data_IF_829065618694
#
_entry.id   IF_829065618694
#
_cell.length_a   1.000
_cell.length_b   1.000
_cell.length_c   1.000
_cell.angle_alpha   90.00
_cell.angle_beta   90.00
_cell.angle_gamma   90.00
#
_symmetry.space_group_name_H-M   'P 1'
#
loop_
_entity.id
_entity.type
_entity.pdbx_description
1 polymer ?
#
# COMPACT_ATOMS: atom_id res chain seq x y z
N UNK A 1 -12.11 -32.54 30.61
CA UNK A 1 -12.63 -33.95 30.19
C UNK A 1 -13.88 -33.78 29.14
N UNK A 2 -14.29 -34.08 28.41
CA UNK A 2 -14.18 -35.04 26.80
C UNK A 2 -14.92 -34.49 25.87
N UNK A 3 -14.25 -34.23 24.26
CA UNK A 3 -14.48 -35.19 23.33
C UNK A 3 -15.71 -35.26 22.79
N UNK A 4 -15.82 -36.32 21.43
CA UNK A 4 -15.78 -35.65 20.26
C UNK A 4 -17.19 -35.87 19.24
N UNK A 5 -16.50 -35.95 18.21
CA UNK A 5 -17.38 -36.98 16.80
C UNK A 5 -18.68 -36.30 16.08
N UNK A 6 -18.24 -36.03 14.49
CA UNK A 6 -18.72 -36.37 13.53
C UNK A 6 -19.51 -37.47 13.28
N UNK A 7 -20.90 -37.50 12.73
CA UNK A 7 -21.45 -38.45 11.90
C UNK A 7 -22.08 -38.14 10.79
N UNK A 8 -22.31 -38.57 9.36
CA UNK A 8 -22.52 -38.31 8.08
C UNK A 8 -23.95 -38.92 7.61
N UNK A 9 -24.42 -39.28 6.07
CA UNK A 9 -25.66 -38.29 5.51
C UNK A 9 -26.65 -39.22 5.32
N UNK A 10 -27.87 -39.10 4.67
CA UNK A 10 -28.24 -39.58 3.47
C UNK A 10 -28.00 -39.52 2.02
N UNK A 11 -28.14 -40.18 0.91
CA UNK A 11 -27.75 -40.05 0.23
C UNK A 11 -28.69 -39.53 -1.04
N UNK A 12 -28.25 -38.73 -2.26
CA UNK A 12 -28.65 -38.96 -3.73
C UNK A 12 -29.63 -39.12 -4.26
N UNK A 13 -30.51 -37.55 -4.83
CA UNK A 13 -30.48 -37.91 -6.13
C UNK A 13 -31.04 -36.70 -6.53
N UNK A 14 -30.86 -35.70 -8.11
CA UNK A 14 -31.57 -35.03 -9.18
C UNK A 14 -31.77 -33.65 -8.41
N UNK A 15 -31.18 -32.20 -9.11
CA UNK A 15 -31.14 -31.94 -10.28
C UNK A 15 -30.14 -31.02 -10.43
N UNK A 16 -29.32 -30.85 -11.21
CA UNK A 16 -28.16 -30.38 -11.54
C UNK A 16 -29.17 -28.43 -11.90
N UNK A 17 -28.67 -27.44 -10.97
CA UNK A 17 -29.68 -26.00 -11.21
C UNK A 17 -28.23 -25.20 -11.45
N UNK A 18 -28.18 -24.69 -12.27
CA UNK A 18 -27.43 -23.32 -12.06
C UNK A 18 -27.51 -22.43 -10.91
N UNK A 19 -26.08 -22.26 -9.87
CA UNK A 19 -27.21 -21.52 -8.84
C UNK A 19 -27.74 -20.46 -9.27
N UNK A 20 -28.47 -20.07 -9.21
CA UNK A 20 -29.33 -18.78 -9.42
C UNK A 20 -28.17 -17.85 -7.89
N UNK A 21 -27.54 -16.99 -9.02
CA UNK A 21 -26.35 -16.07 -7.96
C UNK A 21 -27.73 -14.91 -7.71
N UNK A 22 -28.01 -15.13 -6.19
CA UNK A 22 -28.71 -13.97 -5.78
C UNK A 22 -27.21 -13.27 -5.11
N UNK A 23 -27.57 -11.72 -6.41
CA UNK A 23 -26.93 -10.89 -5.82
C UNK A 23 -26.63 -10.32 -4.17
N UNK A 24 -26.22 -10.65 -3.63
CA UNK A 24 -25.77 -9.90 -2.30
C UNK A 24 -25.64 -8.21 -2.79
N UNK A 25 -26.45 -7.06 -2.58
CA UNK A 25 -26.03 -5.92 -2.31
C UNK A 25 -24.94 -5.91 -1.68
N UNK A 26 -24.06 -5.27 -2.38
CA UNK A 26 -22.60 -5.02 -1.69
C UNK A 26 -22.38 -3.75 -1.97
N UNK A 27 -22.74 -2.97 -0.91
CA UNK A 27 -22.64 -1.54 -0.90
C UNK A 27 -21.18 -1.71 -0.71
N UNK A 28 -20.03 -0.24 -1.15
CA UNK A 28 -18.93 -0.50 -0.87
C UNK A 28 -18.82 0.20 0.51
N UNK A 29 -19.19 -1.15 1.68
CA UNK A 29 -18.87 -0.49 3.22
C UNK A 29 -17.68 -1.47 3.27
N UNK A 30 -16.73 0.07 3.27
CA UNK A 30 -15.26 -0.52 4.27
C UNK A 30 -16.30 -0.72 5.34
N UNK A 31 -15.74 -1.64 6.28
CA UNK A 31 -16.13 -2.42 7.42
C UNK A 31 -15.68 -1.78 8.96
N UNK A 32 -15.12 -0.01 8.26
CA UNK A 32 -15.21 0.87 9.85
C UNK A 32 -15.13 2.15 8.90
N UNK A 33 -15.17 2.54 7.69
CA UNK A 33 -15.76 3.63 7.32
C UNK A 33 -15.39 5.12 8.09
N UNK A 34 -14.44 5.34 8.18
CA UNK A 34 -14.66 6.98 8.33
C UNK A 34 -15.73 7.73 7.53
N UNK A 35 -17.06 8.98 7.58
CA UNK A 35 -17.47 9.10 7.66
C UNK A 35 -17.01 10.03 6.70
N UNK A 36 -15.89 11.04 7.12
CA UNK A 36 -15.52 11.59 6.26
C UNK A 36 -15.00 11.32 4.59
N UNK A 37 -14.49 9.72 4.85
CA UNK A 37 -13.78 9.20 3.29
C UNK A 37 -14.90 8.48 2.50
N UNK A 38 -15.74 7.89 3.22
CA UNK A 38 -17.13 7.75 2.20
C UNK A 38 -17.78 8.48 1.95
N UNK A 39 -17.89 9.86 2.10
CA UNK A 39 -18.28 10.87 1.69
C UNK A 39 -17.86 11.24 0.35
N UNK A 40 -17.05 10.70 -0.07
CA UNK A 40 -16.00 11.14 -1.40
C UNK A 40 -15.69 9.62 -2.14
N UNK A 41 -17.12 8.93 -2.47
CA UNK A 41 -17.07 7.57 -2.53
C UNK A 41 -18.49 7.86 -3.15
N UNK A 42 -18.92 7.37 -4.45
CA UNK A 42 -19.84 7.77 -5.21
C UNK A 42 -20.39 5.91 -4.71
N UNK A 43 -22.36 5.80 -4.51
CA UNK A 43 -22.57 4.70 -4.36
C UNK A 43 -22.80 4.07 -6.19
N UNK A 44 -22.83 3.36 -6.70
CA UNK A 44 -22.88 2.26 -8.19
C UNK A 44 -23.22 1.83 -8.37
N UNK A 45 -24.65 1.74 -8.47
CA UNK A 45 -25.64 0.74 -8.80
C UNK A 45 -25.65 -0.16 -10.19
N UNK A 46 -25.55 -1.29 -9.86
CA UNK A 46 -25.95 -2.37 -11.22
C UNK A 46 -27.28 -2.65 -11.25
N UNK A 47 -27.56 -2.18 -12.21
CA UNK A 47 -28.55 -2.44 -13.22
C UNK A 47 -28.69 -3.86 -14.18
N UNK A 48 -29.16 -4.69 -14.28
CA UNK A 48 -29.36 -5.85 -15.10
C UNK A 48 -30.60 -4.99 -16.07
N UNK A 49 -30.79 -5.36 -17.38
CA UNK A 49 -31.72 -4.27 -18.53
C UNK A 49 -32.85 -4.73 -18.24
N UNK A 50 -33.94 -4.51 -19.14
CA UNK A 50 -33.63 -3.06 -19.42
C UNK A 50 -34.45 -1.57 -18.43
N UNK A 51 -34.01 -0.98 -17.55
CA UNK A 51 -34.46 0.37 -17.99
C UNK A 51 -33.37 1.40 -18.45
N UNK A 52 -34.24 2.41 -19.45
CA UNK A 52 -34.02 3.53 -19.77
C UNK A 52 -32.42 4.02 -19.86
N UNK A 53 -31.05 4.75 -20.47
CA UNK A 53 -31.20 4.48 -21.47
C UNK A 53 -30.66 2.85 -22.25
N UNK A 54 -30.55 3.29 -23.72
CA UNK A 54 -30.46 2.18 -24.38
C UNK A 54 -28.73 1.98 -24.42
N UNK A 55 -28.51 0.76 -24.62
CA UNK A 55 -26.99 1.02 -24.65
C UNK A 55 -25.94 1.34 -25.51
N UNK A 56 -25.37 2.59 -25.76
CA UNK A 56 -24.49 3.01 -26.90
C UNK A 56 -23.21 2.37 -26.93
N UNK A 57 -22.37 1.76 -26.30
CA UNK A 57 -21.56 1.36 -26.68
C UNK A 57 -21.31 -0.24 -25.80
N UNK A 58 -21.43 -1.38 -26.43
CA UNK A 58 -21.12 -2.56 -26.18
C UNK A 58 -19.98 -3.34 -25.76
N UNK A 59 -19.47 -3.63 -24.93
CA UNK A 59 -18.41 -4.35 -24.39
C UNK A 59 -18.65 -6.20 -25.10
N UNK A 60 -17.59 -6.50 -25.32
CA UNK A 60 -17.27 -7.83 -24.77
C UNK A 60 -16.96 -8.19 -23.87
N UNK A 61 -15.86 -7.98 -23.18
CA UNK A 61 -15.17 -7.97 -21.79
C UNK A 61 -15.67 -7.69 -20.73
N UNK A 62 -15.88 -8.41 -19.45
CA UNK A 62 -16.54 -7.84 -18.08
C UNK A 62 -15.87 -6.51 -17.88
N UNK A 63 -16.85 -5.89 -16.97
CA UNK A 63 -16.11 -4.57 -16.45
C UNK A 63 -15.56 -5.07 -14.56
N UNK A 64 -14.52 -4.43 -14.87
CA UNK A 64 -14.10 -4.40 -13.00
C UNK A 64 -14.38 -2.52 -12.96
N UNK A 65 -15.15 -2.43 -11.94
CA UNK A 65 -15.78 -1.11 -11.77
C UNK A 65 -14.92 -0.63 -9.99
N UNK A 66 -14.42 0.27 -9.94
CA UNK A 66 -13.79 0.81 -8.72
C UNK A 66 -13.61 2.47 -8.87
N UNK A 67 -13.49 3.11 -7.50
CA UNK A 67 -13.03 4.01 -7.51
C UNK A 67 -11.56 4.49 -6.88
N UNK A 68 -11.16 5.25 -7.56
CA UNK A 68 -9.56 6.12 -7.63
C UNK A 68 -9.80 6.94 -6.70
N UNK A 69 -11.07 7.57 -5.99
CA UNK A 69 -11.38 8.48 -5.06
C UNK A 69 -11.36 8.04 -3.77
N UNK A 70 -11.66 8.70 -2.60
CA UNK A 70 -11.51 7.95 -1.42
C UNK A 70 -10.11 8.32 -0.56
N UNK A 71 -9.75 7.49 -0.29
CA UNK A 71 -8.64 7.62 0.69
C UNK A 71 -6.79 7.90 -0.37
N UNK A 72 -7.17 7.61 -1.31
CA UNK A 72 -6.30 8.08 -2.80
C UNK A 72 -5.97 9.30 -3.16
N UNK A 73 -4.93 9.61 -3.57
CA UNK A 73 -4.29 11.21 -3.62
C UNK A 73 -3.46 11.39 -3.06
N UNK A 74 -2.55 10.20 -2.52
CA UNK A 74 -1.18 10.16 -1.86
C UNK A 74 -0.77 8.77 -2.03
N UNK A 75 0.74 8.89 -2.59
CA UNK A 75 1.35 7.88 -3.33
C UNK A 75 1.12 6.28 -2.36
N UNK A 76 0.50 6.48 -0.61
CA UNK A 76 1.00 5.40 0.16
C UNK A 76 -1.05 4.91 0.11
N UNK A 77 -1.83 5.60 -0.32
CA UNK A 77 -2.95 5.43 0.05
C UNK A 77 -3.88 5.07 -2.10
N UNK A 78 -3.01 5.37 -2.67
CA UNK A 78 -2.84 5.16 -4.24
C UNK A 78 -2.50 3.24 -4.71
N UNK A 79 -1.52 3.12 -3.43
CA UNK A 79 -0.73 1.53 -3.47
C UNK A 79 -1.99 0.57 -2.76
N UNK A 80 -1.75 0.87 -1.42
CA UNK A 80 -2.62 0.51 0.07
C UNK A 80 -4.14 0.20 -0.55
N UNK A 81 -4.65 1.16 -1.20
CA UNK A 81 -5.54 1.08 -1.17
C UNK A 81 -6.09 0.88 -2.66
N UNK A 82 -5.46 0.96 -3.75
CA UNK A 82 -5.65 1.13 -4.93
C UNK A 82 -4.95 0.22 -5.42
N UNK A 83 -3.52 0.23 -5.71
CA UNK A 83 -3.23 -0.95 -6.67
C UNK A 83 -2.76 -2.02 -6.32
N UNK A 84 -2.62 -2.89 -5.31
CA UNK A 84 -2.33 -3.08 -4.84
C UNK A 84 -3.83 -4.21 -4.23
N UNK A 85 -4.77 -3.65 -4.03
CA UNK A 85 -6.09 -4.27 -3.87
C UNK A 85 -6.56 -4.23 -5.31
N UNK A 86 -6.74 -3.42 -6.82
CA UNK A 86 -6.75 -4.15 -7.94
C UNK A 86 -6.07 -4.87 -8.47
N UNK A 87 -4.74 -5.36 -8.29
CA UNK A 87 -3.72 -6.54 -8.34
C UNK A 87 -4.41 -8.02 -7.86
N UNK A 88 -4.54 -7.77 -6.71
CA UNK A 88 -5.93 -8.99 -5.74
C UNK A 88 -6.71 -9.26 -6.79
N UNK A 89 -7.45 -8.35 -6.85
CA UNK A 89 -8.74 -8.63 -7.29
C UNK A 89 -8.75 -9.18 -9.15
N UNK A 90 -7.71 -8.36 -10.16
CA UNK A 90 -7.48 -8.89 -11.13
C UNK A 90 -6.82 -10.37 -11.54
N UNK A 91 -6.13 -10.99 -10.37
CA UNK A 91 -5.41 -12.17 -10.39
C UNK A 91 -6.55 -12.86 -9.92
N UNK A 92 -7.53 -12.63 -8.90
CA UNK A 92 -8.51 -13.59 -8.53
C UNK A 92 -9.81 -13.44 -9.45
N UNK A 93 -10.05 -12.73 -10.00
CA UNK A 93 -10.94 -12.62 -10.71
C UNK A 93 -11.62 -13.19 -12.53
N UNK A 94 -10.41 -12.04 -12.88
CA UNK A 94 -9.91 -12.34 -14.07
C UNK A 94 -8.85 -12.69 -14.47
N UNK A 95 -8.23 -14.10 -14.52
CA UNK A 95 -7.28 -14.98 -14.57
C UNK A 95 -6.74 -14.74 -16.20
N UNK A 96 -7.47 -14.51 -17.17
CA UNK A 96 -7.25 -14.35 -18.93
C UNK A 96 -6.93 -13.40 -18.98
N UNK A 97 -6.84 -12.27 -17.89
CA UNK A 97 -6.76 -10.75 -18.30
C UNK A 97 -7.78 -10.22 -18.91
N UNK A 98 -8.96 -10.48 -19.89
CA UNK A 98 -9.87 -10.16 -20.24
C UNK A 98 -10.79 -9.18 -19.40
N UNK A 99 -10.90 -7.70 -18.79
CA UNK A 99 -11.59 -6.91 -18.52
C UNK A 99 -11.14 -5.57 -18.82
N UNK A 100 -12.44 -4.99 -18.84
CA UNK A 100 -12.67 -3.29 -19.11
C UNK A 100 -12.82 -2.80 -17.78
N UNK A 101 -11.54 -2.17 -17.18
CA UNK A 101 -11.05 -1.07 -15.99
C UNK A 101 -12.49 0.26 -16.11
N UNK A 102 -13.05 0.10 -15.16
CA UNK A 102 -14.61 1.12 -14.99
C UNK A 102 -14.06 2.07 -13.85
N UNK A 103 -13.67 2.94 -14.15
CA UNK A 103 -13.03 3.73 -13.18
C UNK A 103 -14.23 5.28 -12.42
N UNK A 104 -14.59 5.26 -11.07
CA UNK A 104 -14.98 6.33 -10.40
C UNK A 104 -14.29 7.35 -9.79
N UNK A 105 -14.04 8.43 -10.16
CA UNK A 105 -13.47 9.62 -9.48
C UNK A 105 -12.18 9.70 -10.11
N UNK A 106 -11.71 9.20 -11.39
CA UNK A 106 -10.44 9.19 -12.32
C UNK A 106 -9.86 10.16 -12.52
N UNK A 107 -9.72 11.19 -11.64
CA UNK A 107 -9.19 12.55 -12.12
C UNK A 107 -7.92 12.37 -12.88
N UNK A 108 -8.28 13.12 -14.21
CA UNK A 108 -6.72 13.51 -15.22
C UNK A 108 -5.37 13.36 -14.91
N UNK A 109 -5.37 13.84 -13.63
CA UNK A 109 -3.76 13.73 -13.00
C UNK A 109 -3.71 12.20 -12.54
N UNK A 110 -4.77 11.95 -11.86
CA UNK A 110 -4.09 10.36 -11.38
C UNK A 110 -4.28 9.54 -12.37
N UNK A 111 -4.72 9.38 -13.37
CA UNK A 111 -4.52 8.75 -14.79
C UNK A 111 -3.39 8.67 -15.56
N UNK A 112 -3.25 10.27 -15.53
CA UNK A 112 -1.97 10.65 -16.60
C UNK A 112 -0.69 9.56 -15.69
N UNK A 113 -0.57 10.13 -13.86
CA UNK A 113 0.66 9.58 -13.30
C UNK A 113 0.98 7.88 -13.38
N UNK A 114 -0.80 7.52 -13.47
CA UNK A 114 -0.13 5.78 -13.48
C UNK A 114 -0.80 4.92 -14.91
N UNK A 115 -0.57 5.78 -15.51
CA UNK A 115 -0.99 5.12 -17.27
C UNK A 115 -0.24 4.02 -17.26
N UNK A 116 0.95 4.09 -16.97
CA UNK A 116 1.69 2.57 -17.28
C UNK A 116 1.28 1.57 -16.75
N UNK A 117 0.99 1.42 -15.71
CA UNK A 117 0.76 0.58 -14.64
C UNK A 117 -1.10 0.16 -14.76
N UNK A 118 -1.79 1.08 -15.29
CA UNK A 118 -3.20 0.89 -15.96
C UNK A 118 -3.01 0.55 -16.93
N UNK A 119 -2.45 0.29 -17.80
CA UNK A 119 -1.73 0.06 -19.16
C UNK A 119 -1.12 -1.62 -19.35
N UNK A 120 -0.77 -1.30 -18.24
CA UNK A 120 0.23 -2.97 -18.14
C UNK A 120 -1.04 -4.18 -17.75
N UNK A 121 -1.87 -3.26 -16.67
CA UNK A 121 -3.01 -4.57 -16.10
C UNK A 121 -4.23 -4.68 -17.35
N UNK A 122 -4.48 -3.46 -18.14
CA UNK A 122 -5.49 -3.61 -18.63
C UNK A 122 -5.38 -3.55 -19.99
N UNK A 123 -5.49 -4.31 -21.26
CA UNK A 123 -5.20 -3.59 -22.66
C UNK A 123 -6.70 -3.23 -23.55
N UNK A 124 -7.41 -2.88 -22.26
CA UNK A 124 -8.69 -2.29 -23.37
C UNK A 124 -8.77 -0.70 -22.76
N UNK A 125 -9.45 0.13 -23.60
CA UNK A 125 -9.35 1.40 -23.13
C UNK A 125 -10.09 1.81 -21.64
N UNK A 126 -9.66 2.84 -20.80
CA UNK A 126 -10.14 2.80 -19.67
C UNK A 126 -11.66 3.62 -19.54
N UNK A 127 -12.90 2.72 -18.82
CA UNK A 127 -13.98 3.51 -18.95
C UNK A 127 -13.91 4.80 -17.55
N UNK A 128 -13.83 5.87 -17.95
CA UNK A 128 -13.63 7.14 -16.74
C UNK A 128 -15.38 7.60 -16.74
N UNK A 129 -15.82 7.54 -15.73
CA UNK A 129 -17.16 7.29 -15.60
C UNK A 129 -17.44 8.54 -15.00
N UNK A 130 -16.81 9.57 -15.02
CA UNK A 130 -16.68 11.16 -14.81
C UNK A 130 -16.83 11.84 -16.06
N UNK A 131 -15.98 11.41 -17.13
CA UNK A 131 -16.29 11.40 -18.48
C UNK A 131 -17.19 10.98 -19.25
N UNK A 132 -17.57 9.78 -18.60
CA UNK A 132 -18.48 8.86 -20.10
C UNK A 132 -19.64 9.90 -19.96
N UNK A 133 -19.74 10.35 -21.77
CA UNK A 133 -21.44 10.50 -22.28
C UNK A 133 -21.96 9.35 -23.10
N UNK A 134 -21.42 8.21 -22.49
CA UNK A 134 -22.46 7.35 -23.52
C UNK A 134 -22.57 6.32 -22.36
N UNK A 135 -23.94 5.23 -22.99
CA UNK A 135 -24.34 4.43 -21.99
C UNK A 135 -23.26 3.07 -22.38
N UNK A 136 -22.47 2.40 -21.18
CA UNK A 136 -21.49 1.37 -21.72
C UNK A 136 -22.09 -0.11 -21.55
N UNK A 137 -22.35 -1.37 -22.23
CA UNK A 137 -22.86 -2.39 -21.15
C UNK A 137 -22.13 -3.75 -21.81
N UNK A 138 -22.00 -4.25 -20.77
CA UNK A 138 -21.39 -5.40 -20.37
C UNK A 138 -22.24 -6.72 -20.23
N UNK A 139 -21.18 -7.84 -20.16
CA UNK A 139 -22.09 -9.12 -20.12
C UNK A 139 -22.47 -9.47 -18.77
N UNK A 140 -21.54 -8.96 -17.70
CA UNK A 140 -21.66 -8.82 -16.46
C UNK A 140 -20.56 -7.44 -15.96
N UNK A 141 -20.27 -7.44 -14.16
CA UNK A 141 -19.30 -6.54 -13.52
C UNK A 141 -19.04 -6.97 -12.44
N UNK A 142 -17.68 -6.87 -11.97
CA UNK A 142 -17.55 -6.78 -10.72
C UNK A 142 -17.07 -5.32 -10.25
N UNK A 143 -17.91 -5.28 -8.73
CA UNK A 143 -18.02 -4.01 -8.27
C UNK A 143 -16.82 -3.74 -7.27
N UNK A 144 -15.62 -2.88 -6.87
CA UNK A 144 -14.96 -3.50 -5.93
C UNK A 144 -13.87 -4.04 -5.92
N UNK A 145 -12.73 -3.85 -4.91
CA UNK A 145 -11.71 -4.83 -4.78
C UNK A 145 -11.25 -5.44 -3.45
N UNK A 146 -10.52 -5.95 -3.82
CA UNK A 146 -10.57 -7.22 -2.65
C UNK A 146 -8.94 -6.79 -2.31
N UNK A 147 -8.98 -6.75 -0.89
CA UNK A 147 -7.80 -6.39 0.37
C UNK A 147 -7.65 -7.35 1.22
N UNK A 148 -6.35 -7.74 1.10
CA UNK A 148 -5.88 -8.92 2.20
C UNK A 148 -5.25 -7.93 3.30
N UNK A 149 -5.66 -6.66 3.41
CA UNK A 149 -4.87 -6.13 4.66
C UNK A 149 -3.88 -4.90 4.41
N UNK A 150 -2.98 -4.36 4.89
CA UNK A 150 -2.12 -3.79 5.05
C UNK A 150 -0.78 -3.53 3.94
N UNK A 151 -0.55 -3.37 3.12
CA UNK A 151 0.44 -3.53 1.99
C UNK A 151 1.09 -5.03 1.75
N UNK A 152 0.28 -5.87 1.64
CA UNK A 152 0.17 -7.57 1.49
C UNK A 152 -0.34 -7.78 0.73
N UNK A 153 -0.04 -9.16 0.41
CA UNK A 153 -0.62 -9.94 -0.57
C UNK A 153 -0.79 -11.26 0.21
N UNK A 154 -1.83 -12.13 0.60
CA UNK A 154 -1.79 -13.03 1.10
C UNK A 154 -1.90 -14.26 0.54
N UNK A 155 -0.47 -15.28 0.12
CA UNK A 155 -0.69 -16.23 -1.06
C UNK A 155 -1.42 -17.23 -0.65
N UNK A 156 -2.22 -17.25 0.45
CA UNK A 156 -3.32 -18.31 0.99
C UNK A 156 -4.98 -18.06 0.65
N UNK A 157 -5.04 -17.18 -0.01
CA UNK A 157 -6.22 -16.59 -0.02
C UNK A 157 -5.93 -16.56 -1.67
N UNK A 158 -5.10 -16.42 -2.24
CA UNK A 158 -5.09 -16.01 -3.71
C UNK A 158 -5.13 -17.46 -4.76
N UNK A 159 -5.84 -18.02 -5.65
CA UNK A 159 -5.83 -18.66 -7.00
C UNK A 159 -4.92 -19.50 -6.90
N UNK A 160 -3.72 -18.37 -6.90
CA UNK A 160 -2.30 -18.98 -7.88
C UNK A 160 -0.62 -19.08 -6.88
N UNK A 161 -0.89 -18.47 -5.52
CA UNK A 161 0.42 -18.16 -4.26
C UNK A 161 0.98 -16.78 -4.35
N UNK A 162 -0.11 -15.97 -5.46
CA UNK A 162 0.42 -14.73 -5.81
C UNK A 162 1.15 -14.02 -4.57
N UNK A 163 1.60 -13.11 -4.08
CA UNK A 163 2.47 -12.91 -2.82
C UNK A 163 2.93 -11.12 -3.43
N UNK A 164 3.40 -10.79 -2.44
CA UNK A 164 3.87 -8.97 -2.41
C UNK A 164 5.34 -8.71 -3.29
N UNK A 165 6.14 -10.01 -3.67
CA UNK A 165 7.04 -9.90 -4.77
C UNK A 165 6.52 -10.02 -6.30
N UNK A 166 5.48 -10.67 -6.63
CA UNK A 166 4.96 -10.92 -7.83
C UNK A 166 4.21 -9.57 -8.39
N UNK A 167 3.58 -8.67 -7.69
CA UNK A 167 2.74 -6.93 -7.39
C UNK A 167 4.25 -6.24 -7.79
N UNK A 168 5.73 -6.33 -7.47
CA UNK A 168 6.92 -5.77 -7.73
C UNK A 168 7.17 -6.56 -9.20
N UNK A 169 7.55 -7.32 -9.14
CA UNK A 169 7.78 -7.70 -10.58
C UNK A 169 6.68 -7.34 -11.84
N UNK A 170 5.48 -7.06 -11.31
CA UNK A 170 4.46 -6.24 -12.25
C UNK A 170 4.82 -4.62 -12.26
N UNK A 171 5.44 -3.76 -11.21
CA UNK A 171 5.59 -2.63 -10.77
C UNK A 171 6.95 -2.65 -12.01
N UNK A 172 7.68 -3.62 -11.85
CA UNK A 172 9.16 -3.21 -12.59
C UNK A 172 8.99 -4.07 -14.23
N UNK A 173 8.00 -4.23 -14.91
CA UNK A 173 7.67 -4.54 -15.97
C UNK A 173 6.74 -3.07 -16.05
N UNK A 174 5.79 -2.83 -15.76
CA UNK A 174 5.21 -1.44 -16.33
C UNK A 174 5.93 -0.68 -16.25
N UNK A 175 6.79 -0.22 -15.58
CA UNK A 175 7.92 1.26 -15.73
C UNK A 175 8.92 0.87 -16.58
N UNK A 176 9.75 -0.45 -16.90
CA UNK A 176 10.68 -0.78 -18.11
C UNK A 176 10.72 -0.85 -19.08
N UNK A 177 8.81 -0.39 -19.72
CA UNK A 177 8.52 -0.20 -21.04
C UNK A 177 8.93 1.20 -21.73
N UNK A 178 8.78 1.92 -20.31
CA UNK A 178 9.23 3.60 -20.98
C UNK A 178 10.23 4.05 -20.27
N UNK A 179 10.73 3.60 -19.80
CA UNK A 179 12.20 3.96 -19.11
C UNK A 179 12.95 2.45 -18.90
N UNK A 180 13.75 1.88 -20.07
CA UNK A 180 14.94 0.92 -19.80
C UNK A 180 15.77 1.74 -19.17
N UNK A 181 15.87 1.08 -17.77
CA UNK A 181 17.01 0.91 -16.55
C UNK A 181 18.02 0.81 -17.29
N UNK A 182 19.39 1.55 -17.13
CA UNK A 182 20.44 1.90 -17.79
C UNK A 182 21.35 0.53 -16.99
N UNK A 183 22.12 -0.23 -18.07
CA UNK A 183 22.40 -1.29 -17.99
C UNK A 183 23.91 -0.65 -16.86
N UNK A 184 23.78 -1.57 -15.75
CA UNK A 184 25.12 -1.01 -15.51
C UNK A 184 26.24 -1.25 -15.92
N UNK A 185 27.09 -0.36 -16.26
CA UNK A 185 28.42 -0.27 -16.70
C UNK A 185 28.95 -0.12 -15.33
N UNK A 186 29.25 -1.30 -14.57
CA UNK A 186 30.10 -1.76 -13.63
C UNK A 186 31.62 -1.75 -14.13
N UNK A 187 32.08 -0.67 -14.07
CA UNK A 187 33.31 -0.49 -13.65
C UNK A 187 33.90 -1.05 -13.21
N UNK A 188 35.05 -2.16 -12.61
CA UNK A 188 35.29 -2.96 -11.46
C UNK A 188 36.32 -1.76 -10.75
N UNK A 189 35.53 -0.60 -10.15
CA UNK A 189 35.71 0.34 -9.15
C UNK A 189 34.87 -0.53 -7.95
N UNK A 190 35.37 -0.76 -6.71
CA UNK A 190 34.65 -0.95 -5.23
C UNK A 190 33.10 -0.25 -5.52
N UNK A 191 32.39 -0.88 -5.74
CA UNK A 191 30.96 0.14 -5.48
C UNK A 191 30.65 0.27 -4.15
N UNK A 192 30.49 1.17 -3.69
CA UNK A 192 29.98 1.39 -1.92
C UNK A 192 28.59 1.92 -2.04
N UNK A 193 28.24 1.00 -1.11
CA UNK A 193 26.33 1.72 -0.48
C UNK A 193 25.85 3.21 -1.05
N UNK A 194 25.06 3.39 -1.49
CA UNK A 194 24.58 4.54 -1.48
C UNK A 194 23.43 4.70 -0.48
N UNK A 195 24.11 5.91 0.21
CA UNK A 195 22.56 6.46 1.18
C UNK A 195 21.82 7.01 0.85
N UNK A 196 20.18 7.09 1.29
CA UNK A 196 19.53 7.83 0.99
C UNK A 196 18.56 8.41 2.58
N UNK A 197 18.41 9.24 2.55
CA UNK A 197 17.83 10.00 3.86
C UNK A 197 16.55 10.62 3.25
N UNK A 198 15.22 10.46 3.81
CA UNK A 198 14.24 11.00 3.42
C UNK A 198 13.40 11.86 4.32
N UNK A 199 13.70 13.20 4.04
CA UNK A 199 12.67 14.09 5.04
C UNK A 199 11.59 14.62 4.17
N UNK A 200 10.11 14.72 5.03
CA UNK A 200 8.99 15.88 4.06
C UNK A 200 9.55 17.00 4.43
N UNK A 201 9.73 18.01 3.12
CA UNK A 201 9.53 19.66 3.26
C UNK A 201 8.03 20.07 3.15
N UNK A 202 7.49 20.57 4.08
CA UNK A 202 6.26 21.06 3.59
C UNK A 202 5.50 21.32 5.37
N UNK A 203 5.01 22.41 5.78
CA UNK A 203 4.31 22.32 7.04
C UNK A 203 3.10 22.01 7.47
N UNK A 204 3.04 20.15 6.81
CA UNK A 204 1.59 19.30 7.45
C UNK A 204 2.43 18.35 7.48
N UNK A 205 2.84 18.02 8.72
CA UNK A 205 3.20 17.07 9.36
C UNK A 205 4.18 17.00 10.14
N UNK A 206 5.17 16.22 11.08
CA UNK A 206 6.44 15.89 12.13
C UNK A 206 7.21 16.12 11.38
N UNK A 207 8.32 16.72 12.26
CA UNK A 207 9.76 17.44 11.35
C UNK A 207 10.98 16.84 12.11
N UNK A 208 11.91 16.52 11.59
CA UNK A 208 13.41 16.16 12.15
C UNK A 208 13.82 17.65 12.51
N UNK A 209 13.64 18.06 13.53
CA UNK A 209 14.20 19.61 13.68
C UNK A 209 16.05 19.91 13.85
N UNK A 210 16.94 18.57 14.07
CA UNK A 210 18.11 18.79 13.67
C UNK A 210 18.60 18.35 12.18
N UNK A 211 17.68 18.67 11.47
CA UNK A 211 18.10 18.05 9.51
C UNK A 211 19.01 18.33 9.21
N UNK A 212 20.11 19.90 9.34
CA UNK A 212 21.06 20.51 9.25
C UNK A 212 22.44 19.52 9.52
N UNK A 213 22.14 19.00 11.11
CA UNK A 213 23.09 18.77 11.63
C UNK A 213 23.43 16.56 11.17
N UNK A 214 22.41 16.24 11.00
CA UNK A 214 22.08 15.18 10.11
C UNK A 214 22.44 15.18 9.21
N UNK A 215 21.84 15.76 8.28
CA UNK A 215 22.52 15.95 6.62
C UNK A 215 24.10 16.28 6.76
N UNK A 216 25.12 16.72 7.84
CA UNK A 216 26.56 16.61 8.13
C UNK A 216 27.01 15.01 8.45
N UNK A 217 25.84 14.81 9.21
CA UNK A 217 26.12 13.36 9.75
C UNK A 217 26.27 12.09 8.43
N UNK A 218 25.47 12.72 7.30
CA UNK A 218 24.95 11.95 6.26
C UNK A 218 25.58 11.76 5.09
N UNK A 219 26.41 13.02 4.97
CA UNK A 219 26.62 13.39 3.19
C UNK A 219 26.12 12.88 2.13
N UNK A 220 25.42 13.46 1.98
CA UNK A 220 24.06 13.50 -0.17
C UNK A 220 23.12 12.37 0.36
N UNK A 221 21.89 12.70 0.45
CA UNK A 221 20.79 12.19 0.98
C UNK A 221 19.97 12.62 -0.35
N UNK A 222 18.75 11.64 -0.82
CA UNK A 222 18.02 11.83 -1.22
C UNK A 222 16.54 10.78 -1.05
N UNK A 223 15.32 10.72 -0.64
CA UNK A 223 14.09 10.75 -0.69
C UNK A 223 13.50 9.27 -0.93
N UNK A 224 12.46 8.50 -0.07
CA UNK A 224 11.84 7.21 0.01
C UNK A 224 11.07 7.35 1.47
N UNK A 225 9.69 7.70 0.56
CA UNK A 225 8.68 6.86 2.06
C UNK A 225 8.05 5.45 1.89
N UNK A 226 7.26 5.21 2.41
CA UNK A 226 6.89 3.23 2.74
C UNK A 226 6.93 2.74 1.18
N UNK A 227 5.97 3.88 0.19
CA UNK A 227 5.82 2.84 -1.14
C UNK A 227 7.20 2.87 -1.82
N UNK A 228 8.08 3.36 -1.71
CA UNK A 228 9.28 3.72 -2.41
C UNK A 228 9.99 1.94 -1.91
N UNK A 229 9.75 0.95 -0.69
CA UNK A 229 10.26 0.04 -0.11
C UNK A 229 9.92 -1.06 -1.78
N UNK A 230 9.10 -0.88 -2.39
CA UNK A 230 7.98 -1.31 -3.66
C UNK A 230 9.25 -1.38 -4.44
N UNK A 231 10.29 -0.26 -4.90
CA UNK A 231 11.15 0.15 -5.96
C UNK A 231 12.34 -0.10 -5.25
N UNK A 232 13.14 -0.14 -3.94
CA UNK A 232 13.95 -0.83 -3.39
C UNK A 232 14.85 -1.91 -4.13
N UNK A 233 15.89 -2.27 -4.61
CA UNK A 233 16.53 -3.74 -4.93
C UNK A 233 16.44 -4.46 -3.85
N UNK A 234 16.26 -5.16 -3.94
CA UNK A 234 16.09 -7.00 -2.83
C UNK A 234 17.93 -6.65 -2.62
N UNK A 235 17.99 -6.98 -1.54
CA UNK A 235 19.27 -7.16 -0.22
C UNK A 235 19.63 -4.95 0.14
N UNK A 236 18.99 -4.29 -0.39
CA UNK A 236 19.06 -2.89 -0.24
C UNK A 236 18.51 -3.45 1.70
N UNK A 237 18.93 -2.01 2.42
CA UNK A 237 18.89 -1.75 3.27
C UNK A 237 17.63 -0.96 3.82
N UNK A 238 16.60 -0.94 4.05
CA UNK A 238 15.67 0.14 4.09
C UNK A 238 15.99 0.61 6.21
N UNK A 239 15.83 1.56 6.70
CA UNK A 239 16.36 2.32 7.44
C UNK A 239 14.91 3.40 8.43
N UNK A 240 13.90 2.97 8.99
CA UNK A 240 12.90 3.89 9.82
C UNK A 240 13.45 4.10 11.28
N UNK A 241 13.06 5.78 11.25
CA UNK A 241 13.04 6.27 12.16
C UNK A 241 11.88 5.95 12.43
N UNK A 242 11.58 5.17 13.72
CA UNK A 242 10.35 5.03 14.77
C UNK A 242 9.77 5.85 15.80
N UNK A 243 8.95 6.77 15.50
CA UNK A 243 8.55 7.66 16.40
C UNK A 243 8.02 6.81 17.80
N UNK A 244 7.72 7.99 18.95
CA UNK A 244 7.04 6.63 20.26
C UNK A 244 5.62 6.57 19.65
N UNK A 245 5.13 5.55 20.20
CA UNK A 245 3.31 4.81 19.98
C UNK A 245 3.55 4.30 18.64
N UNK A 246 4.84 4.19 17.62
CA UNK A 246 4.44 4.10 16.06
C UNK A 246 5.23 2.69 16.14
N UNK A 247 5.85 2.08 16.99
CA UNK A 247 6.40 0.36 16.88
C UNK A 247 5.82 -0.75 15.85
N UNK A 248 4.08 -0.65 16.48
CA UNK A 248 3.69 -1.28 15.55
C UNK A 248 3.11 -1.24 14.22
N UNK A 249 2.98 0.27 14.02
CA UNK A 249 2.67 0.86 12.52
C UNK A 249 3.68 0.72 12.08
N UNK A 250 4.78 0.65 12.57
CA UNK A 250 6.25 0.52 11.57
C UNK A 250 6.66 -1.05 11.12
N UNK A 251 6.48 -1.66 12.24
CA UNK A 251 6.46 -3.45 12.38
C UNK A 251 5.16 -3.63 10.87
N UNK A 252 3.90 -3.53 10.95
CA UNK A 252 3.01 -4.04 10.35
C UNK A 252 3.19 -3.23 8.70
N UNK A 253 3.45 -1.94 8.55
CA UNK A 253 3.18 -0.94 7.48
C UNK A 253 4.59 -1.28 6.88
N UNK A 254 5.75 -0.78 7.21
CA UNK A 254 6.94 -1.41 7.10
C UNK A 254 8.01 -2.49 6.99
N UNK A 255 7.90 -3.34 8.10
CA UNK A 255 8.84 -4.79 8.56
C UNK A 255 8.25 -5.55 7.62
N UNK A 256 7.15 -5.96 7.61
CA UNK A 256 6.56 -6.88 7.28
C UNK A 256 7.07 -7.39 5.48
N UNK A 257 6.48 -5.96 4.64
CA UNK A 257 6.44 -5.54 3.51
C UNK A 257 8.10 -5.78 3.44
N UNK A 258 8.87 -4.93 3.94
CA UNK A 258 10.29 -5.13 3.52
C UNK A 258 10.99 -6.37 3.67
N UNK A 259 10.59 -7.06 4.50
CA UNK A 259 11.16 -8.86 4.42
C UNK A 259 10.52 -9.24 3.32
N UNK A 260 9.39 -9.66 3.17
CA UNK A 260 9.17 -10.11 2.01
C UNK A 260 9.50 -9.48 0.98
N UNK A 261 9.86 -8.67 0.22
CA UNK A 261 10.32 -8.03 -0.76
C UNK A 261 11.75 -8.38 -0.75
N UNK A 262 12.48 -9.07 0.59
CA UNK A 262 13.44 -8.91 0.24
C UNK A 262 14.73 -8.08 0.87
N UNK A 263 14.21 -6.83 1.63
CA UNK A 263 14.95 -5.41 1.89
C UNK A 263 15.27 -6.25 3.47
N UNK A 264 16.77 -5.93 3.58
CA UNK A 264 16.89 -5.43 5.22
C UNK A 264 16.42 -4.23 6.20
N UNK A 265 15.57 -4.83 6.79
CA UNK A 265 14.64 -3.55 7.31
C UNK A 265 15.35 -3.73 8.50
N UNK A 266 15.37 -1.90 9.06
CA UNK A 266 16.31 -1.61 10.23
C UNK A 266 15.27 -0.67 10.91
N UNK A 267 15.20 -0.29 11.95
CA UNK A 267 14.69 0.79 13.21
C UNK A 267 15.45 1.29 13.55
N UNK A 268 15.35 2.28 13.58
CA UNK A 268 15.92 3.78 14.96
C UNK A 268 15.16 3.98 15.35
N UNK A 269 14.91 3.46 16.49
CA UNK A 269 13.32 3.82 17.25
C UNK A 269 14.05 4.93 18.62
N UNK A 270 13.13 6.19 18.35
CA UNK A 270 13.75 6.95 19.19
C UNK A 270 13.45 6.95 20.58
N UNK A 271 14.09 7.03 21.69
CA UNK A 271 13.85 8.00 23.02
C UNK A 271 13.41 8.87 23.35
N UNK A 272 12.14 8.77 24.76
CA UNK A 272 11.90 10.04 24.87
C UNK A 272 12.69 11.21 24.52
N UNK A 273 13.60 11.53 25.29
CA UNK A 273 14.56 12.70 24.95
C UNK A 273 14.51 13.31 23.91
N UNK A 274 14.12 12.33 23.02
CA UNK A 274 14.18 13.17 20.80
C UNK A 274 12.82 13.30 20.92
N UNK A 275 11.95 12.72 21.29
CA UNK A 275 10.40 13.42 21.23
C UNK A 275 10.22 14.91 21.85
N UNK A 276 9.63 15.91 20.86
CA UNK A 276 8.96 16.99 21.60
C UNK A 276 7.82 16.88 22.59
N UNK A 277 7.36 15.84 22.44
CA UNK A 277 6.09 15.43 23.31
C UNK A 277 6.85 14.90 24.79
N UNK A 278 7.85 15.08 25.02
CA UNK A 278 8.31 15.13 26.46
C UNK A 278 8.61 16.83 26.73
N UNK A 279 9.00 17.64 26.01
CA UNK A 279 8.28 19.62 26.21
C UNK A 279 7.35 19.81 26.41
N UNK A 280 6.43 19.10 25.44
CA UNK A 280 4.92 19.40 25.33
C UNK A 280 4.34 18.72 26.58
N UNK A 281 4.02 17.50 27.37
CA UNK A 281 3.37 16.78 28.50
C UNK A 281 4.43 16.83 29.34
N UNK A 282 5.87 16.94 29.23
CA UNK A 282 6.26 16.48 30.60
C UNK A 282 6.97 14.92 30.33
N UNK A 283 8.07 14.63 31.21
CA UNK A 283 9.03 13.83 31.05
C UNK A 283 7.97 12.11 31.55
N UNK A 284 7.39 12.76 32.73
CA UNK A 284 6.66 11.18 33.24
C UNK A 284 5.13 11.09 32.92
N UNK A 285 4.85 11.63 31.96
CA UNK A 285 3.32 11.92 31.44
C UNK A 285 3.34 10.71 30.49
N UNK A 286 1.75 10.38 30.51
CA UNK A 286 1.72 8.64 29.90
C UNK A 286 1.81 8.59 28.50
N UNK A 287 1.71 9.88 28.01
CA UNK A 287 2.19 9.99 26.27
C UNK A 287 3.33 9.86 25.77
N UNK A 288 4.49 9.84 26.71
CA UNK A 288 5.54 10.24 26.62
C UNK A 288 6.42 8.47 27.41
N UNK A 289 6.47 7.94 28.50
CA UNK A 289 6.63 7.04 29.32
C UNK A 289 5.44 5.42 28.55
N UNK A 290 4.28 5.48 28.43
CA UNK A 290 3.94 4.70 28.09
C UNK A 290 2.83 4.64 26.56
N UNK A 291 3.53 5.17 25.81
CA UNK A 291 2.64 5.28 24.75
C UNK A 291 1.78 4.35 24.26
N UNK A 292 1.97 3.09 24.28
CA UNK A 292 1.63 1.97 24.23
C UNK A 292 0.13 1.97 25.34
N UNK A 293 -0.11 2.20 26.58
CA UNK A 293 -1.31 2.54 27.48
C UNK A 293 -1.47 3.76 27.12
N UNK A 294 -1.11 4.39 26.58
CA UNK A 294 -1.87 5.79 26.25
C UNK A 294 -3.22 5.20 24.78
N UNK A 295 -2.47 4.80 24.20
CA UNK A 295 -3.39 4.59 23.07
C UNK A 295 -4.36 3.47 23.11
N UNK A 296 -4.37 2.84 24.57
CA UNK A 296 -5.14 1.67 24.68
C UNK A 296 -5.93 0.99 23.45
N UNK A 297 -7.32 0.91 23.64
CA UNK A 297 -7.63 -0.30 22.58
C UNK A 297 -7.79 0.06 21.32
N UNK A 298 -7.85 1.59 20.94
CA UNK A 298 -7.48 2.07 19.38
C UNK A 298 -6.84 3.61 19.05
N UNK A 299 -6.92 4.00 18.04
CA UNK A 299 -6.37 4.61 17.57
C UNK A 299 -7.45 6.28 17.38
N UNK A 300 -7.84 7.02 18.62
CA UNK A 300 -8.69 7.76 18.87
C UNK A 300 -7.69 9.11 17.45
N UNK A 301 -8.93 9.90 17.15
CA UNK A 301 -8.46 11.08 16.32
C UNK A 301 -7.05 11.93 17.41
N UNK A 302 -7.09 11.90 18.49
CA UNK A 302 -6.44 12.93 19.35
C UNK A 302 -5.31 12.00 19.52
N UNK A 303 -5.24 10.55 19.72
CA UNK A 303 -4.03 9.70 19.68
C UNK A 303 -3.09 9.89 18.33
N UNK A 304 -3.94 9.69 17.02
CA UNK A 304 -3.37 9.89 16.02
C UNK A 304 -2.80 11.75 15.51
N UNK A 305 -3.05 12.04 16.03
CA UNK A 305 -2.03 14.02 16.40
C UNK A 305 -1.39 13.78 16.86
N UNK A 306 -1.23 13.91 17.99
CA UNK A 306 -0.44 13.01 19.14
C UNK A 306 0.84 12.49 18.41
N UNK A 307 0.87 11.54 17.89
CA UNK A 307 1.93 10.46 17.44
C UNK A 307 2.02 10.54 16.21
N UNK A 308 1.09 10.73 14.84
CA UNK A 308 1.85 10.96 13.56
C UNK A 308 1.88 12.31 13.17
N UNK A 309 0.99 13.33 13.73
CA UNK A 309 1.25 14.58 13.51
C UNK A 309 2.09 15.42 14.22
N UNK A 310 2.29 15.67 15.33
CA UNK A 310 2.01 16.58 16.14
C UNK A 310 3.51 16.46 16.83
N UNK A 311 3.91 14.95 16.95
CA UNK A 311 5.19 14.94 17.85
C UNK A 311 6.61 15.13 16.04
N UNK A 312 7.41 16.11 17.02
CA UNK A 312 8.57 16.02 16.15
C UNK A 312 10.00 15.51 16.97
N UNK A 313 10.61 15.38 15.84
CA UNK A 313 12.13 14.93 16.51
C UNK A 313 13.29 15.33 16.74
N UNK A 314 14.18 15.35 17.23
CA UNK A 314 15.17 16.07 17.62
C UNK A 314 16.46 14.64 17.73
N UNK A 315 16.85 14.04 16.50
CA UNK A 315 17.73 12.86 17.03
C UNK A 315 19.02 12.94 17.98
N UNK A 316 19.08 12.02 18.25
CA UNK A 316 20.57 11.69 19.18
C UNK A 316 21.43 11.29 18.05
N UNK A 317 22.15 12.31 17.37
CA UNK A 317 23.29 11.80 16.07
C UNK A 317 24.60 11.08 16.76
N UNK A 318 25.01 10.73 17.92
CA UNK A 318 25.71 9.86 18.36
C UNK A 318 25.08 8.04 18.07
N UNK A 319 23.90 8.21 18.87
CA UNK A 319 23.62 6.88 18.41
C UNK A 319 22.59 6.75 17.02
N UNK A 320 22.33 7.52 16.37
CA UNK A 320 21.66 7.34 15.10
C UNK A 320 23.08 7.31 14.05
N UNK A 321 24.15 7.86 14.33
CA UNK A 321 25.66 7.31 13.36
C UNK A 321 25.97 5.84 13.43
N UNK A 322 25.76 5.24 14.53
CA UNK A 322 26.32 3.80 15.09
C UNK A 322 25.16 3.06 14.16
N UNK A 323 23.69 3.01 14.41
CA UNK A 323 22.79 2.31 12.83
C UNK A 323 23.16 2.66 11.32
N UNK A 324 23.00 4.29 11.52
CA UNK A 324 23.60 4.18 10.03
C UNK A 324 25.34 3.48 9.59
N UNK A 325 26.08 3.18 10.29
CA UNK A 325 27.41 2.26 10.25
C UNK A 325 26.85 0.97 10.06
N UNK A 326 26.13 0.92 11.28
CA UNK A 326 25.38 -0.98 10.84
C UNK A 326 24.71 -1.34 9.59
N UNK A 327 23.94 0.27 9.33
CA UNK A 327 23.24 -0.37 7.68
C UNK A 327 24.64 0.11 6.52
N UNK A 328 25.09 0.51 7.03
CA UNK A 328 26.18 0.98 5.65
C UNK A 328 27.02 -0.81 5.77
N UNK A 329 27.38 -1.38 7.22
CA UNK A 329 27.90 -2.43 6.92
C UNK A 329 27.12 -3.72 6.57
N UNK A 330 25.82 -3.71 6.63
CA UNK A 330 24.43 -4.83 5.95
C UNK A 330 24.46 -4.81 4.34
N UNK A 331 24.47 -3.12 3.84
CA UNK A 331 24.74 -3.33 3.02
C UNK A 331 25.68 -3.59 1.41
N UNK A 332 27.32 -3.10 2.42
CA UNK A 332 28.25 -3.53 2.02
C UNK A 332 28.31 -4.97 1.88
N UNK A 333 28.06 -5.91 2.64
CA UNK A 333 28.06 -7.48 3.18
C UNK A 333 27.54 -7.83 1.75
N UNK A 334 25.76 -7.02 1.54
CA UNK A 334 25.67 -7.86 0.24
C UNK A 334 26.22 -7.46 -0.62
N UNK A 335 26.35 -6.88 -1.06
CA UNK A 335 27.03 -6.30 -2.33
C UNK A 335 28.48 -6.99 -2.24
N UNK A 336 29.54 -7.14 -1.57
CA UNK A 336 30.63 -8.16 -1.37
C UNK A 336 29.84 -9.95 -1.80
N UNK A 337 28.99 -10.10 -1.57
CA UNK A 337 28.34 -11.45 -1.82
C UNK A 337 27.44 -11.74 -3.29
N UNK A 338 27.07 -10.73 -3.43
CA UNK A 338 26.15 -10.73 -4.48
C UNK A 338 26.65 -9.96 -5.71
N UNK A 339 27.49 -9.16 -5.29
CA UNK A 339 27.80 -8.18 -6.83
C UNK A 339 28.99 -8.64 -8.24
#
# INVERSE_FOLDING_TARGET
MPQPCWSPPPTLSSLWSPPKLLWKKSGLTLENGETSVMGRIKEVSLTSGPPSPSCQVHHSAPALVFSAGGYTGNVFHDFNDGFIPLFITVNSIFPDGNYVLVIHNCRRWWESKYADLLHTLSKHPIVNLEKANATHCFPYAHVGLISHGFMTIDPTLMPSSINLTHFRGFLDAAYAQNHPFPSPNISKQKARPRLVLVTRSGGAGRHILNQGDLHNAAEECTGAALTHSLFLRPGSVLMQVVPLGLAWAAETCFGNSSRELGLEYMEYKIGEKESSLADKYGNDDIMVKDPVRAQGKGWSTKIMDVYLKEQNITLDLVRFRRHLEEAYNKASKFMQNKG
#
